data_IF_716676760844
#
_entry.id   IF_716676760844
#
_cell.length_a   1.000
_cell.length_b   1.000
_cell.length_c   1.000
_cell.angle_alpha   90.00
_cell.angle_beta   90.00
_cell.angle_gamma   90.00
#
_symmetry.space_group_name_H-M   'P 1'
#
loop_
_entity.id
_entity.type
_entity.pdbx_description
1 polymer ?
#
# COMPACT_ATOMS: atom_id res chain seq x y z
N UNK A 1 -8.59 -17.14 -17.63
CA UNK A 1 -9.62 -17.83 -16.63
C UNK A 1 -9.81 -16.99 -15.79
N UNK A 2 -11.15 -16.45 -15.53
CA UNK A 2 -11.34 -14.92 -14.79
C UNK A 2 -12.48 -15.90 -13.59
N UNK A 3 -11.69 -15.73 -12.33
CA UNK A 3 -12.23 -16.48 -11.53
C UNK A 3 -13.74 -16.16 -11.05
N UNK A 4 -14.72 -17.13 -10.73
CA UNK A 4 -16.27 -16.14 -10.62
C UNK A 4 -15.45 -14.84 -9.39
N UNK A 5 -16.41 -13.78 -8.96
CA UNK A 5 -16.72 -12.43 -8.50
C UNK A 5 -16.50 -13.18 -6.95
N UNK A 6 -17.20 -13.80 -6.36
CA UNK A 6 -17.39 -14.59 -5.08
C UNK A 6 -15.85 -15.64 -4.64
N UNK A 7 -14.97 -15.58 -5.39
CA UNK A 7 -14.18 -16.85 -5.58
C UNK A 7 -12.80 -16.09 -4.67
N UNK A 8 -12.43 -16.56 -3.22
CA UNK A 8 -11.83 -17.02 -2.62
C UNK A 8 -10.00 -16.06 -3.44
N UNK A 9 -9.16 -14.87 -3.25
CA UNK A 9 -8.12 -15.00 -3.85
C UNK A 9 -6.69 -15.23 -2.94
N UNK A 10 -6.08 -15.82 -3.27
CA UNK A 10 -4.16 -15.95 -2.16
C UNK A 10 -3.63 -14.48 -2.02
N UNK A 11 -2.99 -14.79 -1.54
CA UNK A 11 -2.20 -13.26 -1.77
C UNK A 11 -1.42 -13.26 -2.89
N UNK A 12 -0.90 -13.73 -3.51
CA UNK A 12 -0.12 -14.35 -4.92
C UNK A 12 -1.14 -13.36 -6.09
N UNK A 13 -2.28 -13.74 -6.09
CA UNK A 13 -3.62 -13.59 -7.32
C UNK A 13 -3.73 -12.00 -7.05
N UNK A 14 -4.06 -11.84 -5.58
CA UNK A 14 -3.94 -10.31 -5.12
C UNK A 14 -3.24 -9.04 -5.55
N UNK A 15 -2.09 -9.88 -5.05
CA UNK A 15 -0.63 -8.98 -5.27
C UNK A 15 -0.47 -8.76 -7.36
N UNK A 16 -1.02 -9.56 -7.84
CA UNK A 16 -0.72 -9.56 -9.80
C UNK A 16 -2.06 -9.01 -10.25
N UNK A 17 -3.24 -9.08 -9.29
CA UNK A 17 -4.23 -8.22 -9.84
C UNK A 17 -4.03 -6.57 -9.58
N UNK A 18 -3.57 -6.37 -8.17
CA UNK A 18 -3.34 -5.13 -7.79
C UNK A 18 -2.33 -4.24 -8.36
N UNK A 19 -1.22 -4.98 -8.54
CA UNK A 19 0.32 -4.66 -8.97
C UNK A 19 1.10 -4.32 -7.66
N UNK A 20 0.60 -5.28 -6.58
CA UNK A 20 1.10 -4.63 -5.12
C UNK A 20 2.04 -6.06 -4.93
N UNK A 21 3.34 -5.95 -4.15
CA UNK A 21 3.65 -6.75 -4.12
C UNK A 21 3.02 -7.23 -2.61
N UNK A 22 4.04 -9.10 -2.48
CA UNK A 22 3.03 -9.52 -1.38
C UNK A 22 2.93 -9.55 -0.42
N UNK A 23 4.46 -8.89 0.21
CA UNK A 23 4.96 -8.20 1.18
C UNK A 23 4.19 -6.70 1.42
N UNK A 24 3.61 -6.17 0.87
CA UNK A 24 3.22 -4.78 1.10
C UNK A 24 1.81 -5.21 1.60
N UNK A 25 1.21 -6.14 1.01
CA UNK A 25 -0.02 -6.45 1.62
C UNK A 25 0.12 -7.23 2.65
N UNK A 26 0.82 -8.63 3.20
CA UNK A 26 1.16 -8.68 4.48
C UNK A 26 1.18 -7.58 5.35
N UNK A 27 2.31 -6.50 5.18
CA UNK A 27 2.07 -5.27 5.76
C UNK A 27 0.82 -4.43 6.21
N UNK A 28 -0.22 -4.48 5.01
CA UNK A 28 -1.22 -3.86 5.33
C UNK A 28 -2.20 -4.71 6.04
N UNK A 29 -2.38 -5.88 6.21
CA UNK A 29 -2.83 -6.92 7.44
C UNK A 29 -2.58 -6.20 9.03
N UNK A 30 -1.40 -5.84 8.54
CA UNK A 30 -0.64 -5.51 10.53
C UNK A 30 -1.62 -3.94 10.69
N UNK A 31 -1.76 -3.15 9.47
CA UNK A 31 -1.67 -1.88 9.75
C UNK A 31 -3.34 -1.50 9.65
N UNK A 32 -4.09 -2.20 8.52
CA UNK A 32 -5.53 -2.03 8.49
C UNK A 32 -6.31 -3.52 9.53
N UNK A 33 -6.81 -3.04 9.87
CA UNK A 33 -7.57 -4.83 11.29
C UNK A 33 -9.01 -5.20 10.30
N UNK A 34 -9.10 -4.10 9.50
CA UNK A 34 -10.68 -4.44 8.52
C UNK A 34 -10.29 -5.22 7.82
N UNK A 35 -8.78 -5.26 7.15
CA UNK A 35 -8.27 -6.70 6.27
C UNK A 35 -7.86 -7.57 7.01
N UNK A 36 -9.22 -9.04 6.98
CA UNK A 36 -8.47 -9.67 8.04
C UNK A 36 -8.75 -11.44 6.51
N UNK A 37 -7.40 -11.42 6.53
CA UNK A 37 -7.32 -13.08 6.20
C UNK A 37 -7.50 -14.00 6.65
N UNK A 38 -8.16 -15.13 5.56
CA UNK A 38 -8.78 -16.35 6.52
C UNK A 38 -7.24 -17.35 6.23
N UNK A 39 -6.92 -17.46 7.81
CA UNK A 39 -5.88 -18.15 7.45
C UNK A 39 -6.03 -19.64 7.75
N UNK A 40 -5.52 -20.52 6.72
CA UNK A 40 -6.07 -21.82 6.40
C UNK A 40 -4.89 -22.37 6.66
N UNK A 41 -5.17 -24.04 7.15
CA UNK A 41 -4.02 -24.87 7.54
C UNK A 41 -2.50 -25.03 6.53
N UNK A 42 -1.71 -24.85 6.88
CA UNK A 42 -0.48 -24.50 6.02
C UNK A 42 0.02 -22.99 5.71
N UNK A 43 -0.46 -21.95 6.54
CA UNK A 43 -0.12 -20.80 6.38
C UNK A 43 -0.36 -19.95 4.98
N UNK A 44 -1.20 -20.60 4.19
CA UNK A 44 -1.97 -19.61 3.31
C UNK A 44 -2.94 -18.74 3.46
N UNK A 45 -2.93 -17.49 2.91
CA UNK A 45 -4.23 -16.75 3.45
C UNK A 45 -4.77 -16.51 2.19
N UNK A 46 -5.78 -16.12 1.86
CA UNK A 46 -6.61 -16.23 1.35
C UNK A 46 -8.03 -15.05 2.06
N UNK A 47 -7.85 -14.09 0.58
CA UNK A 47 -9.03 -12.61 0.48
C UNK A 47 -10.20 -13.70 0.37
N UNK A 48 -11.60 -12.66 1.08
CA UNK A 48 -12.69 -12.69 0.75
C UNK A 48 -12.81 -11.24 -0.72
N UNK A 49 -13.25 -11.60 -1.06
CA UNK A 49 -13.88 -10.63 -2.57
C UNK A 49 -14.13 -9.17 -1.77
N UNK A 50 -14.84 -8.86 -0.78
CA UNK A 50 -14.69 -7.77 0.20
C UNK A 50 -13.37 -6.92 0.48
N UNK A 51 -12.62 -7.89 0.80
CA UNK A 51 -11.11 -8.05 0.84
C UNK A 51 -10.33 -7.30 0.19
N UNK A 52 -10.27 -7.71 -0.84
CA UNK A 52 -10.12 -7.41 -2.36
C UNK A 52 -9.87 -5.84 -2.88
N UNK A 53 -11.55 -5.50 -3.02
CA UNK A 53 -12.68 -4.54 -2.82
C UNK A 53 -11.85 -3.48 -2.05
N UNK A 54 -11.47 -3.82 -0.29
CA UNK A 54 -10.88 -2.67 0.68
C UNK A 54 -9.38 -2.77 0.59
N UNK A 55 -8.98 -3.74 -0.39
CA UNK A 55 -7.01 -3.12 -0.74
C UNK A 55 -7.29 -2.75 -1.54
N UNK A 56 -7.73 -2.42 -2.48
CA UNK A 56 -7.94 -1.59 -3.85
C UNK A 56 -8.27 -0.15 -3.17
N UNK A 57 -9.55 0.04 -2.52
CA UNK A 57 -9.05 1.53 -2.16
C UNK A 57 -8.37 1.90 -1.47
N UNK A 58 -7.51 0.76 -0.33
CA UNK A 58 -6.63 1.56 0.41
C UNK A 58 -5.31 1.69 -0.70
N UNK A 59 -5.20 1.06 -1.82
CA UNK A 59 -4.15 1.34 -2.33
C UNK A 59 -4.03 2.81 -3.23
N UNK A 60 -5.48 3.25 -3.74
CA UNK A 60 -6.12 3.85 -4.48
C UNK A 60 -5.70 5.39 -3.05
N UNK A 61 -6.61 5.22 -2.25
CA UNK A 61 -6.02 5.96 -1.13
C UNK A 61 -4.77 6.90 -0.85
N UNK A 62 -3.75 5.65 -1.15
CA UNK A 62 -2.60 5.54 -0.22
C UNK A 62 -1.58 6.50 -1.74
N UNK A 63 -1.75 5.42 -3.00
CA UNK A 63 -0.98 6.12 -4.14
C UNK A 63 -2.07 7.27 -5.22
N UNK A 64 -2.78 7.09 -5.26
CA UNK A 64 -3.43 8.12 -6.18
C UNK A 64 -3.78 9.09 -5.09
N UNK A 65 -4.12 9.50 -3.98
CA UNK A 65 -4.59 10.34 -3.22
C UNK A 65 -3.64 10.96 -2.39
N UNK A 66 -2.38 9.96 -1.94
CA UNK A 66 -1.50 10.84 -1.49
C UNK A 66 -1.47 10.45 0.29
N UNK A 67 -2.78 9.79 0.38
CA UNK A 67 -2.91 9.86 2.13
C UNK A 67 -1.58 9.25 3.00
N UNK A 68 -1.88 9.46 3.90
CA UNK A 68 -0.80 8.69 5.08
C UNK A 68 -1.04 6.98 5.26
N UNK A 69 -0.23 6.80 5.78
CA UNK A 69 -1.23 5.19 6.51
C UNK A 69 -2.36 5.38 7.67
N UNK A 70 -1.65 6.37 8.43
CA UNK A 70 -2.53 7.16 9.72
C UNK A 70 -4.19 7.66 8.92
N UNK A 71 -3.54 8.78 8.27
CA UNK A 71 -4.88 9.38 7.44
C UNK A 71 -5.79 8.38 6.88
N UNK A 72 -5.21 7.05 6.03
CA UNK A 72 -5.79 5.97 5.47
C UNK A 72 -6.65 5.06 6.83
N UNK A 73 -6.24 5.04 7.66
CA UNK A 73 -6.60 4.24 9.17
C UNK A 73 -8.48 5.16 9.75
N UNK A 74 -7.86 6.83 9.84
CA UNK A 74 -8.53 7.41 10.39
C UNK A 74 -10.09 7.36 9.30
N UNK A 75 -9.77 7.46 7.69
CA UNK A 75 -11.04 7.42 7.22
C UNK A 75 -11.81 6.45 7.24
N UNK A 76 -10.56 5.13 6.74
CA UNK A 76 -11.58 4.01 7.49
C UNK A 76 -12.43 3.48 8.84
N UNK A 77 -11.87 4.11 9.35
CA UNK A 77 -12.69 4.23 10.74
C UNK A 77 -13.79 5.01 10.84
N UNK A 78 -13.93 5.90 10.15
CA UNK A 78 -15.20 6.78 10.20
C UNK A 78 -15.89 6.39 9.11
N UNK A 79 -15.78 5.72 8.43
CA UNK A 79 -16.71 4.83 6.92
C UNK A 79 -16.84 3.51 8.01
N UNK A 80 -16.48 3.12 8.85
CA UNK A 80 -16.90 2.20 9.93
C UNK A 80 -16.34 0.54 8.68
N UNK A 81 -15.28 0.75 7.83
CA UNK A 81 -14.32 -0.28 7.39
C UNK A 81 -15.19 -0.74 6.11
N UNK A 82 -15.98 0.18 5.51
CA UNK A 82 -16.16 0.17 3.81
C UNK A 82 -15.90 0.82 3.33
N UNK A 83 -15.46 0.76 1.94
CA UNK A 83 -14.94 1.25 0.94
C UNK A 83 -15.66 1.73 -0.46
N UNK A 84 -16.66 2.10 0.04
CA UNK A 84 -18.07 1.87 -1.46
C UNK A 84 -17.46 3.12 -2.51
N UNK A 85 -17.22 4.04 -1.77
CA UNK A 85 -16.70 5.31 -2.87
C UNK A 85 -15.20 5.92 -2.45
N UNK A 86 -14.04 5.75 -3.07
CA UNK A 86 -13.14 6.27 -2.72
C UNK A 86 -12.97 7.89 -2.70
N UNK A 87 -13.39 8.26 -3.96
CA UNK A 87 -13.46 10.00 -4.40
C UNK A 87 -14.24 10.42 -3.56
N UNK A 88 -15.28 9.85 -3.42
CA UNK A 88 -16.41 10.58 -2.15
C UNK A 88 -15.75 10.95 -0.95
N UNK A 89 -15.11 9.15 -0.18
CA UNK A 89 -14.42 9.40 0.79
C UNK A 89 -12.94 10.85 0.87
N UNK A 90 -12.36 10.96 0.12
CA UNK A 90 -11.21 11.61 -0.15
C UNK A 90 -12.17 13.25 -0.24
N UNK A 91 -13.07 13.50 -0.68
CA UNK A 91 -13.48 14.96 -1.05
C UNK A 91 -14.31 15.03 0.64
N UNK A 92 -14.76 14.10 0.76
CA UNK A 92 -15.39 14.58 2.52
C UNK A 92 -14.07 14.88 3.44
N UNK A 93 -13.17 13.64 3.11
CA UNK A 93 -11.72 14.38 3.97
C UNK A 93 -11.45 15.93 4.04
N UNK A 94 -11.37 16.23 2.71
CA UNK A 94 -10.41 16.85 2.16
C UNK A 94 -12.08 18.62 2.77
N UNK A 95 -13.05 18.29 2.76
CA UNK A 95 -14.13 19.36 3.21
C UNK A 95 -14.08 19.52 4.74
N UNK A 96 -13.62 18.42 5.42
CA UNK A 96 -13.31 18.00 6.46
C UNK A 96 -12.30 19.23 7.19
N UNK A 97 -11.10 19.60 6.46
CA UNK A 97 -10.03 19.94 6.75
C UNK A 97 -8.97 19.13 6.98
N UNK A 98 -9.36 18.13 7.33
CA UNK A 98 -8.36 16.89 7.92
C UNK A 98 -7.20 16.64 7.98
N UNK A 99 -6.11 17.46 8.49
CA UNK A 99 -4.92 17.68 7.93
C UNK A 99 -4.18 16.36 7.80
N UNK A 100 -4.65 15.16 7.29
CA UNK A 100 -3.97 14.19 7.09
C UNK A 100 -3.44 14.11 5.53
N UNK A 101 -3.52 15.32 4.95
CA UNK A 101 -2.48 15.65 4.06
C UNK A 101 -1.39 16.76 4.11
N UNK A 102 -1.09 16.55 5.55
CA UNK A 102 0.17 17.05 6.11
C UNK A 102 0.98 16.24 5.46
N UNK A 103 1.86 17.22 4.57
CA UNK A 103 3.72 16.96 3.92
C UNK A 103 4.04 16.18 4.63
N UNK A 104 5.38 15.36 4.06
CA UNK A 104 6.30 14.52 4.66
C UNK A 104 7.24 15.33 5.79
N UNK A 105 6.52 15.94 6.93
CA UNK A 105 7.72 16.32 7.76
C UNK A 105 7.32 15.15 8.98
N UNK A 106 8.60 14.78 9.21
CA UNK A 106 8.58 13.81 10.80
C UNK A 106 8.21 12.93 11.18
N UNK A 107 7.46 11.95 10.84
CA UNK A 107 7.26 11.05 11.66
C UNK A 107 7.91 9.86 10.79
N UNK A 108 9.36 9.47 12.20
CA UNK A 108 9.76 8.28 10.90
C UNK A 108 9.62 6.85 10.99
N UNK A 109 8.13 6.73 10.86
CA UNK A 109 7.26 5.48 10.60
C UNK A 109 7.28 4.72 9.25
N UNK A 110 8.35 5.01 8.46
CA UNK A 110 8.70 3.86 7.04
C UNK A 110 8.52 2.59 7.44
N UNK A 111 7.44 1.80 7.64
CA UNK A 111 7.26 1.50 8.56
C UNK A 111 7.89 -0.10 7.39
N UNK A 112 9.33 -0.46 8.40
CA UNK A 112 10.18 -1.25 6.79
C UNK A 112 9.61 -2.65 6.54
N UNK A 113 9.56 -1.88 4.97
CA UNK A 113 10.29 -2.81 4.18
C UNK A 113 11.36 -1.54 3.23
N UNK A 114 12.59 -1.86 4.03
CA UNK A 114 13.48 -1.67 3.76
C UNK A 114 13.65 -1.64 1.87
N UNK A 115 13.28 -1.15 1.06
CA UNK A 115 13.06 -0.88 -0.42
C UNK A 115 14.12 -1.42 -0.94
N UNK A 116 15.16 -1.12 -0.28
CA UNK A 116 16.85 -1.76 -0.54
C UNK A 116 17.05 -1.88 0.70
N UNK A 117 17.86 -3.40 0.96
CA UNK A 117 18.11 -3.87 2.28
C UNK A 117 19.51 -2.77 2.19
N UNK A 118 19.97 -2.06 3.49
CA UNK A 118 21.04 -1.06 3.64
C UNK A 118 22.51 -1.15 2.45
N UNK A 119 22.68 -2.59 2.14
CA UNK A 119 23.26 -2.86 1.20
C UNK A 119 23.03 -2.82 -0.50
N UNK A 120 21.46 -2.63 -0.81
CA UNK A 120 21.01 -2.50 -2.24
C UNK A 120 20.75 -0.71 -2.10
N UNK A 121 20.69 0.09 -0.93
CA UNK A 121 20.58 1.48 -0.85
C UNK A 121 22.46 1.71 -1.32
N UNK A 122 23.15 1.37 -0.50
CA UNK A 122 24.87 1.28 -1.02
C UNK A 122 24.84 1.33 -2.48
N UNK A 123 24.54 0.02 -3.03
CA UNK A 123 25.00 0.05 -4.78
C UNK A 123 24.06 0.47 -5.62
N UNK A 124 22.83 1.16 -5.10
CA UNK A 124 22.18 2.90 -6.37
C UNK A 124 22.87 3.33 -5.76
N UNK A 125 23.44 4.07 -4.47
CA UNK A 125 24.59 5.34 -4.83
C UNK A 125 25.89 5.10 -5.34
N UNK A 126 26.58 3.74 -5.40
CA UNK A 126 27.15 3.64 -6.28
C UNK A 126 27.25 3.78 -7.73
N UNK A 127 26.14 2.67 -7.94
CA UNK A 127 26.18 3.17 -9.45
C UNK A 127 25.21 4.12 -10.26
N UNK A 128 24.99 5.11 -9.29
CA UNK A 128 24.61 6.76 -9.76
C UNK A 128 25.43 7.34 -9.52
N UNK A 129 26.92 6.88 -8.64
CA UNK A 129 28.00 7.86 -8.80
C UNK A 129 28.90 7.61 -9.66
N UNK A 130 29.03 5.89 -10.11
CA UNK A 130 29.99 5.55 -11.39
C UNK A 130 28.99 5.82 -12.81
N UNK A 131 27.51 6.38 -12.51
CA UNK A 131 27.19 6.89 -13.94
C UNK A 131 27.21 8.61 -14.12
N UNK A 132 27.64 9.15 -13.00
CA UNK A 132 27.95 10.39 -12.65
C UNK A 132 29.52 10.93 -13.66
N UNK A 133 30.36 9.76 -12.92
CA UNK A 133 31.94 9.94 -13.76
C UNK A 133 31.99 9.80 -15.04
N UNK A 134 30.92 8.83 -15.18
CA UNK A 134 30.97 8.35 -17.09
C UNK A 134 30.38 9.50 -17.62
N UNK A 135 29.45 10.60 -17.01
CA UNK A 135 28.97 11.45 -17.95
C UNK A 135 29.92 12.58 -17.79
N UNK A 136 30.65 12.85 -16.62
CA UNK A 136 32.07 13.60 -16.54
C UNK A 136 32.67 13.98 -17.69
N UNK A 137 33.10 12.27 -18.38
CA UNK A 137 34.21 11.99 -18.78
C UNK A 137 33.68 11.99 -20.27
N UNK A 138 32.44 12.33 -20.80
CA UNK A 138 32.19 12.01 -21.88
C UNK A 138 31.24 13.51 -22.62
N UNK A 139 31.70 14.69 -21.35
CA UNK A 139 31.45 15.85 -21.78
C UNK A 139 32.77 16.45 -21.80
#
# INVERSE_FOLDING_TARGET
>A
MQKSPDAFRTISEVSTELDVPQHVLRFWETKFKVVKPLKRGGGRRYYRPSDVELIRGIRDLLYKHGFTIRGAQKLLKEQGGRIDNVDAMVSAARAEGNPALSQTEGDGDTGGSDPLSGEAKTQLRRVLSDLKELKEMLA
#
